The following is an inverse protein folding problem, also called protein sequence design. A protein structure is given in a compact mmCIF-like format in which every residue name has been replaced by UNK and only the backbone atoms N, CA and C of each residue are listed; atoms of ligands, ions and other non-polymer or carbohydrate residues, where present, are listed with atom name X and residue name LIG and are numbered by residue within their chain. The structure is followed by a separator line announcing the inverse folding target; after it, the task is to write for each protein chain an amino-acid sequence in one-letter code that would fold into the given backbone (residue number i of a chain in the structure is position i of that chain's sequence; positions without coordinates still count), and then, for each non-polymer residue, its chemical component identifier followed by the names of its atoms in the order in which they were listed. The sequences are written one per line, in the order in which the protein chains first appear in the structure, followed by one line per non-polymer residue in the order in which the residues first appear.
data_IF_881184781088
#
_entry.id   IF_881184781088
#
_cell.length_a   1.000
_cell.length_b   1.000
_cell.length_c   1.000
_cell.angle_alpha   90.00
_cell.angle_beta   90.00
_cell.angle_gamma   90.00
#
_symmetry.space_group_name_H-M   'P 1'
#
loop_
_entity.id
_entity.type
_entity.pdbx_description
1 polymer ?
#
# COMPACT_ATOMS: atom_id res chain seq x y z
N UNK A 1 28.11 22.90 8.11
CA UNK A 1 26.86 23.30 8.16
C UNK A 1 26.02 22.12 6.97
N UNK A 2 25.96 20.84 7.37
CA UNK A 2 25.35 19.62 6.50
C UNK A 2 23.97 19.71 6.57
N UNK A 3 23.43 20.42 6.03
CA UNK A 3 21.65 20.24 5.85
C UNK A 3 21.21 18.63 5.19
N UNK A 4 21.37 17.63 5.82
CA UNK A 4 21.42 16.55 5.16
C UNK A 4 19.59 16.81 5.13
N UNK A 5 18.87 17.23 3.72
CA UNK A 5 17.94 17.54 3.36
C UNK A 5 17.21 15.72 3.08
N UNK A 6 16.38 15.63 4.30
CA UNK A 6 15.56 14.25 4.16
C UNK A 6 15.04 14.05 3.02
N UNK A 7 15.77 13.41 1.93
CA UNK A 7 14.46 13.40 0.06
C UNK A 7 13.98 11.87 0.48
N UNK A 8 12.60 12.42 0.97
CA UNK A 8 11.46 11.54 0.42
C UNK A 8 11.47 10.43 -0.45
N UNK A 9 11.28 9.09 0.02
CA UNK A 9 11.10 8.19 -1.31
C UNK A 9 9.79 8.37 -2.13
N UNK A 10 9.85 7.82 -3.15
CA UNK A 10 9.07 7.89 -4.10
C UNK A 10 7.78 6.74 -3.43
N UNK A 11 6.14 6.89 -3.44
CA UNK A 11 5.72 6.16 -2.94
C UNK A 11 5.74 4.79 -3.67
N UNK A 12 5.44 3.68 -3.27
CA UNK A 12 5.30 2.25 -4.58
C UNK A 12 3.63 2.38 -4.51
N UNK A 13 3.21 2.15 -5.69
CA UNK A 13 1.82 1.75 -5.89
C UNK A 13 1.84 0.22 -5.90
N UNK A 14 0.84 -0.41 -4.93
CA UNK A 14 0.09 -1.64 -5.09
C UNK A 14 -1.42 -1.46 -4.57
N UNK A 15 -1.83 -2.80 -5.42
CA UNK A 15 -3.16 -3.52 -5.43
C UNK A 15 -3.18 -4.05 -4.04
N UNK A 16 -4.42 -3.66 -2.79
CA UNK A 16 -5.02 -4.35 -1.80
C UNK A 16 -4.96 -5.53 -1.69
N UNK A 17 -5.23 -6.36 -2.77
CA UNK A 17 -4.80 -7.95 -2.47
C UNK A 17 -3.49 -8.37 -2.29
N UNK A 18 -2.55 -7.94 -2.84
CA UNK A 18 -0.88 -7.37 -2.74
C UNK A 18 -0.46 -7.19 -1.21
N UNK A 19 -1.21 -5.82 -1.00
CA UNK A 19 -0.62 -4.93 0.47
C UNK A 19 -1.60 -5.85 1.54
N UNK A 20 -2.59 -6.17 1.68
CA UNK A 20 -3.14 -7.38 2.37
C UNK A 20 -1.84 -8.72 2.70
N UNK A 21 -1.38 -9.48 1.51
CA UNK A 21 -0.79 -10.36 1.58
C UNK A 21 0.60 -9.93 2.22
N UNK A 22 0.92 -8.76 2.11
CA UNK A 22 2.27 -8.19 2.89
C UNK A 22 2.40 -8.16 4.25
N UNK A 23 3.39 -8.79 4.58
CA UNK A 23 3.28 -9.22 6.33
C UNK A 23 5.02 -9.01 6.46
N UNK A 24 5.81 -8.91 5.68
CA UNK A 24 7.50 -8.90 5.71
C UNK A 24 7.72 -6.96 6.18
N UNK A 25 7.62 -6.94 7.21
CA UNK A 25 8.34 -5.17 7.53
C UNK A 25 9.44 -5.23 8.07
N UNK A 26 10.71 -4.59 7.76
CA UNK A 26 11.94 -4.35 8.22
C UNK A 26 12.34 -3.48 8.34
N UNK A 27 13.37 -2.83 9.15
CA UNK A 27 14.39 -1.92 9.74
C UNK A 27 15.17 -2.52 8.73
N UNK A 28 16.29 -1.96 8.15
CA UNK A 28 17.69 -2.07 7.79
C UNK A 28 18.75 -1.19 8.78
N UNK A 29 18.22 -0.67 9.64
CA UNK A 29 19.60 0.48 10.50
C UNK A 29 19.02 0.07 11.90
N UNK A 30 19.79 0.11 13.10
CA UNK A 30 19.29 0.24 14.35
C UNK A 30 19.13 2.12 15.05
N UNK A 31 19.03 3.13 13.94
CA UNK A 31 18.36 4.00 14.30
C UNK A 31 16.83 3.88 14.22
N UNK A 32 16.55 4.50 15.67
CA UNK A 32 15.12 4.54 16.03
C UNK A 32 14.49 5.26 14.58
N UNK A 33 14.90 6.37 14.31
CA UNK A 33 13.85 6.68 13.28
C UNK A 33 14.32 6.34 11.56
N UNK A 34 14.90 5.43 11.84
CA UNK A 34 15.14 4.53 10.40
C UNK A 34 13.63 4.17 9.87
N UNK A 35 13.57 4.80 8.67
CA UNK A 35 12.12 4.11 8.18
C UNK A 35 12.09 2.39 7.64
N UNK A 36 10.91 2.17 8.33
CA UNK A 36 10.82 0.96 8.41
C UNK A 36 10.40 0.39 6.73
N UNK A 37 10.62 -0.96 6.09
CA UNK A 37 10.33 -1.25 4.37
C UNK A 37 8.99 -2.72 4.38
N UNK A 38 8.17 -2.48 3.92
CA UNK A 38 7.80 -3.43 3.49
C UNK A 38 7.76 -3.81 2.31
N UNK A 39 8.07 -5.66 2.44
CA UNK A 39 8.48 -6.30 1.48
C UNK A 39 7.42 -6.75 1.17
N UNK A 40 7.60 -6.68 -0.34
CA UNK A 40 5.86 -7.78 -0.35
C UNK A 40 5.91 -8.85 -1.26
N UNK A 41 5.47 -9.98 -1.54
CA UNK A 41 4.97 -10.96 -2.28
C UNK A 41 5.86 -11.29 -3.85
N UNK A 42 5.53 -10.22 -4.65
CA UNK A 42 5.78 -9.81 -5.78
C UNK A 42 7.40 -8.81 -5.87
N UNK A 43 7.91 -8.49 -4.87
CA UNK A 43 9.46 -8.23 -4.25
C UNK A 43 9.32 -6.93 -4.49
N UNK A 44 8.30 -5.72 -4.31
CA UNK A 44 8.13 -4.42 -3.92
C UNK A 44 8.95 -4.29 -3.00
N UNK A 45 9.43 -2.96 -2.16
CA UNK A 45 10.15 -2.53 -1.35
C UNK A 45 9.69 -0.55 -1.16
N UNK A 46 8.49 -1.32 -0.39
CA UNK A 46 8.01 0.17 -0.10
C UNK A 46 7.90 0.72 1.53
N UNK A 47 8.42 1.66 1.83
CA UNK A 47 8.26 2.65 2.52
C UNK A 47 7.36 3.78 2.79
N UNK A 48 6.92 4.03 1.66
CA UNK A 48 5.48 4.41 1.51
C UNK A 48 4.83 4.35 0.59
N UNK A 49 3.33 3.76 0.21
CA UNK A 49 2.50 3.56 -0.41
C UNK A 49 1.75 4.30 -0.82
N UNK A 50 1.31 4.34 -2.37
CA UNK A 50 -0.10 5.66 -3.02
C UNK A 50 -0.77 4.30 -3.37
N UNK A 51 -2.45 4.46 -3.00
CA UNK A 51 -3.37 3.52 -3.05
C UNK A 51 -4.19 4.70 -3.28
N UNK A 52 -5.33 4.33 -4.07
CA UNK A 52 -6.48 4.50 -4.96
C UNK A 52 -7.58 3.63 -5.08
N UNK A 53 -8.84 4.30 -4.79
CA UNK A 53 -9.99 3.19 -4.66
C UNK A 53 -11.23 3.87 -4.06
N UNK A 54 -12.53 2.66 -3.87
CA UNK A 54 -13.70 3.39 -3.65
C UNK A 54 -13.45 3.73 -1.89
N UNK A 55 -13.72 4.47 -1.37
CA UNK A 55 -13.74 4.60 0.42
C UNK A 55 -15.07 4.36 0.76
N UNK A 56 -15.34 3.10 1.48
CA UNK A 56 -16.62 2.19 1.09
C UNK A 56 -17.28 2.70 3.37
N UNK A 57 -16.24 2.66 3.72
CA UNK A 57 -16.21 2.77 4.93
C UNK A 57 -15.12 3.94 5.85
N UNK A 58 -15.96 4.67 6.57
CA UNK A 58 -15.38 5.84 6.99
C UNK A 58 -15.94 5.53 8.76
N UNK A 59 -14.83 5.38 9.95
CA UNK A 59 -15.04 4.85 11.09
C UNK A 59 -14.36 6.26 11.79
N UNK A 60 -15.16 7.22 12.41
CA UNK A 60 -14.42 8.59 13.18
C UNK A 60 -14.28 7.31 14.58
N UNK A 61 -13.30 7.46 15.37
CA UNK A 61 -12.68 7.07 16.80
C UNK A 61 -12.19 8.20 17.47
N UNK A 62 -12.52 8.27 18.77
CA UNK A 62 -11.85 9.04 20.14
C UNK A 62 -10.66 7.92 20.84
N UNK A 63 -9.46 8.52 21.33
CA UNK A 63 -8.71 7.86 22.40
C UNK A 63 -9.30 8.48 23.55
N UNK A 64 -8.49 7.48 24.56
CA UNK A 64 -8.78 7.90 26.02
C UNK A 64 -8.75 9.41 26.52
N UNK A 65 -7.90 10.58 25.55
CA UNK A 65 -7.33 11.10 25.44
C UNK A 65 -8.39 12.64 24.68
N UNK A 66 -9.10 11.94 23.99
CA UNK A 66 -10.00 12.30 23.48
C UNK A 66 -9.81 13.65 21.87
N UNK A 67 -8.40 12.29 21.91
CA UNK A 67 -8.47 12.76 20.13
C UNK A 67 -8.92 12.11 19.16
N UNK A 68 -9.54 12.65 18.15
CA UNK A 68 -9.88 11.84 17.31
C UNK A 68 -9.17 11.23 16.60
N UNK A 69 -9.37 10.02 15.72
CA UNK A 69 -8.65 9.20 14.81
C UNK A 69 -9.91 8.38 13.70
N UNK A 70 -9.30 7.91 12.58
CA UNK A 70 -10.35 7.45 11.46
C UNK A 70 -9.65 5.98 10.61
N UNK A 71 -10.51 5.45 11.26
CA UNK A 71 -10.40 3.78 10.28
C UNK A 71 -10.80 3.79 9.12
N UNK A 72 -10.47 3.89 8.09
CA UNK A 72 -11.22 3.79 6.84
C UNK A 72 -11.28 2.23 6.01
N UNK A 73 -11.77 1.97 5.04
CA UNK A 73 -11.73 1.10 4.34
C UNK A 73 -12.19 1.82 3.04
N UNK A 74 -10.96 1.27 2.04
CA UNK A 74 -10.60 1.51 0.69
C UNK A 74 -11.05 0.38 -0.31
N UNK A 75 -12.10 0.33 -1.74
CA UNK A 75 -11.68 -0.77 -1.99
C UNK A 75 -11.22 -0.47 -3.55
N UNK A 76 -10.26 -1.33 -3.83
CA UNK A 76 -9.97 -1.50 -5.38
C UNK A 76 -10.24 -2.22 -6.41
N UNK A 77 -11.35 -3.14 -5.81
CA UNK A 77 -11.50 -4.25 -6.99
C UNK A 77 -10.90 -5.29 -6.55
N UNK A 78 -9.38 -5.54 -5.62
CA UNK A 78 -8.78 -6.76 -5.42
C UNK A 78 -8.69 -7.34 -4.14
N UNK A 79 -9.16 -5.84 -3.64
CA UNK A 79 -9.30 -6.37 -1.87
C UNK A 79 -9.88 -5.18 -1.26
N UNK A 80 -9.47 -5.14 0.21
CA UNK A 80 -9.99 -3.63 1.30
C UNK A 80 -8.74 -3.38 1.55
N UNK A 81 -8.48 -2.39 1.48
CA UNK A 81 -7.38 -1.37 2.38
C UNK A 81 -8.00 -1.22 3.64
N UNK A 82 -6.83 -1.12 4.86
CA UNK A 82 -7.49 -0.66 6.20
C UNK A 82 -6.44 0.49 6.26
N UNK A 83 -7.26 1.77 6.32
CA UNK A 83 -6.42 3.14 6.20
C UNK A 83 -6.76 3.36 7.92
N UNK A 84 -5.37 4.04 8.20
CA UNK A 84 -6.02 4.41 9.52
C UNK A 84 -4.83 6.03 9.77
N UNK A 85 -5.99 7.27 9.86
CA UNK A 85 -5.70 8.75 9.97
C UNK A 85 -5.16 8.79 11.80
N UNK A 86 -4.25 8.80 12.25
CA UNK A 86 -3.93 9.41 13.36
C UNK A 86 -3.73 11.24 13.81
N UNK A 87 -3.50 11.62 15.50
CA UNK A 87 -3.76 12.39 15.41
C UNK A 87 -2.47 13.24 14.99
N UNK A 88 -1.16 12.78 14.60
CA UNK A 88 -0.21 13.43 14.22
C UNK A 88 -0.32 13.75 12.63
N UNK A 89 -1.12 13.58 11.82
CA UNK A 89 -1.76 14.27 10.85
C UNK A 89 -2.77 14.82 10.37
N UNK A 90 -2.78 16.00 10.98
CA UNK A 90 -4.08 17.18 11.43
C UNK A 90 -4.23 17.51 9.53
N UNK A 91 -3.45 17.41 8.60
CA UNK A 91 -4.29 17.92 7.27
C UNK A 91 -4.89 16.74 6.90
N UNK A 92 -5.04 15.42 6.78
CA UNK A 92 -5.58 14.20 6.74
C UNK A 92 -6.66 14.15 7.26
N UNK A 93 -6.82 14.44 8.65
CA UNK A 93 -7.79 14.18 9.73
C UNK A 93 -8.81 15.91 8.91
N UNK A 94 -8.98 16.97 8.90
CA UNK A 94 -9.55 17.79 8.47
C UNK A 94 -9.73 17.21 6.91
N UNK A 95 -9.40 16.56 6.00
CA UNK A 95 -9.88 16.29 4.59
C UNK A 95 -10.67 15.38 4.82
N UNK A 96 -10.25 14.73 5.90
CA UNK A 96 -11.30 13.23 5.97
C UNK A 96 -13.26 13.67 6.05
N UNK A 97 -12.90 14.45 7.65
CA UNK A 97 -13.91 14.88 8.11
C UNK A 97 -15.13 15.31 6.97
N UNK A 98 -14.95 15.81 6.27
CA UNK A 98 -15.42 16.28 4.80
C UNK A 98 -15.72 15.01 3.99
N UNK A 99 -15.07 14.71 3.43
CA UNK A 99 -15.17 13.19 2.59
C UNK A 99 -16.33 12.38 2.81
N UNK A 100 -17.71 12.25 2.08
CA UNK A 100 -18.41 10.85 2.57
C UNK A 100 -18.38 9.78 1.43
N UNK A 101 -18.55 9.00 2.15
CA UNK A 101 -18.03 7.48 1.46
C UNK A 101 -19.90 7.53 1.10
N UNK A 102 -19.94 7.01 -0.29
CA UNK A 102 -19.02 6.20 -1.46
C UNK A 102 -18.17 7.66 -1.85
N UNK A 103 -17.03 7.32 -2.43
CA UNK A 103 -16.34 8.63 -2.67
C UNK A 103 -14.86 7.61 -3.29
N UNK A 104 -14.58 7.79 -4.35
CA UNK A 104 -12.59 8.16 -5.00
C UNK A 104 -11.99 8.63 -4.63
N UNK A 105 -10.94 7.99 -3.58
CA UNK A 105 -10.06 8.79 -3.19
C UNK A 105 -8.62 7.92 -3.39
N UNK A 106 -7.78 9.20 -3.33
CA UNK A 106 -5.67 8.95 -3.48
C UNK A 106 -5.05 8.85 -1.99
N UNK A 107 -4.74 7.81 -1.18
CA UNK A 107 -4.61 7.88 0.20
C UNK A 107 -2.73 7.80 -0.19
N UNK A 108 -2.10 8.46 0.40
CA UNK A 108 -0.26 8.07 0.37
C UNK A 108 -0.23 8.11 2.12
N UNK A 109 0.40 6.83 2.32
CA UNK A 109 1.29 6.64 3.48
C UNK A 109 2.07 6.08 3.68
N UNK A 110 2.49 5.15 5.41
CA UNK A 110 3.38 4.62 5.62
C UNK A 110 2.66 3.09 5.79
N UNK A 111 3.42 1.97 5.15
CA UNK A 111 2.35 0.93 5.44
C UNK A 111 3.07 0.28 7.02
N UNK A 112 2.23 -0.43 7.55
CA UNK A 112 2.14 -0.96 8.76
C UNK A 112 1.99 -2.04 9.32
N UNK A 113 2.48 -3.14 9.59
CA UNK A 113 2.34 -4.71 10.28
C UNK A 113 1.94 -4.67 11.80
N UNK A 114 1.23 -5.73 11.85
CA UNK A 114 0.45 -5.30 13.70
C UNK A 114 0.22 -6.73 13.22
N UNK A 115 0.00 -7.49 14.75
CA UNK A 115 -0.29 -8.89 15.63
C UNK A 115 -1.14 -8.52 16.04
N UNK A 116 -2.20 -9.58 15.52
CA UNK A 116 -3.63 -9.46 16.09
C UNK A 116 -3.67 -10.49 17.49
N UNK A 117 -4.69 -10.21 18.18
CA UNK A 117 -4.49 -11.26 19.45
C UNK A 117 -4.80 -12.75 19.37
N UNK A 118 -5.32 -13.42 18.11
CA UNK A 118 -4.70 -14.51 17.65
C UNK A 118 -3.78 -15.15 17.14
N UNK A 119 -2.66 -13.97 17.14
CA UNK A 119 -1.26 -14.30 16.13
C UNK A 119 -1.36 -14.06 14.84
N UNK A 120 -2.53 -13.72 14.29
CA UNK A 120 -2.77 -13.32 12.70
C UNK A 120 -2.17 -11.70 12.61
N UNK A 121 -1.04 -11.51 11.31
CA UNK A 121 -0.38 -10.62 10.81
C UNK A 121 -1.70 -9.85 9.88
N UNK A 122 -1.69 -8.54 10.62
CA UNK A 122 -2.50 -7.41 9.40
C UNK A 122 -1.78 -6.53 8.82
N UNK A 123 -1.91 -5.89 7.87
CA UNK A 123 -0.90 -5.14 7.84
C UNK A 123 -2.08 -3.69 7.22
N UNK A 124 -2.02 -2.89 7.83
CA UNK A 124 -2.29 -1.42 7.33
C UNK A 124 -1.61 -0.39 7.16
N UNK A 125 -2.66 0.85 6.34
CA UNK A 125 -1.97 1.85 5.54
C UNK A 125 -1.56 2.82 6.91
N UNK A 126 -0.81 3.50 7.45
CA UNK A 126 -1.18 4.97 8.34
C UNK A 126 -0.50 5.91 7.33
N UNK A 127 -2.13 6.49 7.00
CA UNK A 127 -2.12 7.82 6.02
C UNK A 127 -1.25 8.72 6.33
N UNK A 128 -0.52 9.78 5.33
CA UNK A 128 0.28 10.62 5.65
C UNK A 128 -0.98 12.07 4.91
N UNK A 129 -1.76 11.39 4.03
CA UNK A 129 -2.38 12.28 3.08
C UNK A 129 -3.85 11.68 2.50
N UNK A 130 -4.73 12.37 2.57
CA UNK A 130 -5.96 11.88 1.37
C UNK A 130 -6.46 12.67 0.98
N UNK A 131 -6.83 12.44 -0.57
CA UNK A 131 -7.53 13.71 -1.38
C UNK A 131 -9.47 12.93 -1.97
N UNK A 132 -9.70 13.48 -2.11
CA UNK A 132 -11.28 13.28 -3.33
C UNK A 132 -10.21 13.38 -4.38
N UNK A 133 -10.31 12.13 -5.55
CA UNK A 133 -9.86 12.31 -7.08
C UNK A 133 -11.26 11.87 -7.82
N UNK A 134 -11.34 11.51 -8.97
CA UNK A 134 -11.88 11.57 -10.50
C UNK A 134 -11.34 9.96 -10.53
N UNK A 135 -12.63 9.70 -11.27
CA UNK A 135 -12.72 8.39 -11.77
C UNK A 135 -11.42 7.81 -12.82
N UNK A 136 -10.79 9.56 -13.49
CA UNK A 136 -9.88 8.95 -14.78
C UNK A 136 -8.79 8.73 -13.66
N UNK A 137 -8.60 10.06 -12.85
CA UNK A 137 -7.27 9.52 -12.23
C UNK A 137 -7.10 8.03 -11.28
N UNK A 138 -8.46 7.48 -10.44
CA UNK A 138 -8.30 6.25 -10.42
C UNK A 138 -8.26 4.98 -11.47
N UNK A 139 -8.32 5.69 -12.54
CA UNK A 139 -8.12 4.23 -13.64
C UNK A 139 -6.94 4.66 -14.07
N UNK A 140 -5.93 5.96 -14.23
CA UNK A 140 -4.91 6.01 -14.67
C UNK A 140 -4.14 4.87 -13.37
N UNK A 141 -4.28 5.57 -11.98
CA UNK A 141 -3.53 4.84 -11.08
C UNK A 141 -3.57 3.33 -11.09
N UNK A 142 -5.00 2.42 -11.36
CA UNK A 142 -5.08 1.17 -11.82
C UNK A 142 -4.13 0.50 -12.67
N UNK A 143 -3.82 1.58 -14.28
CA UNK A 143 -3.20 1.22 -15.01
C UNK A 143 -1.80 1.36 -14.45
N UNK A 144 -1.33 2.04 -14.24
CA UNK A 144 0.54 2.22 -13.61
C UNK A 144 0.56 0.98 -12.98
N UNK A 145 -0.44 0.92 -11.50
CA UNK A 145 -0.36 -0.39 -10.83
C UNK A 145 0.28 -1.72 -11.27
N UNK A 146 -1.35 -1.53 -12.08
CA UNK A 146 -1.20 -3.00 -12.50
C UNK A 146 0.63 -3.52 -13.81
N UNK A 147 0.68 -2.55 -14.60
CA UNK A 147 2.03 -2.49 -15.22
C UNK A 147 3.60 -2.68 -14.17
N UNK A 148 3.41 -1.93 -13.42
CA UNK A 148 4.43 -2.52 -11.93
C UNK A 148 4.41 -3.53 -11.14
N UNK A 149 2.92 -4.07 -10.97
CA UNK A 149 3.03 -5.11 -10.80
C UNK A 149 3.21 -6.38 -10.97
N UNK A 150 2.68 -6.60 -12.45
CA UNK A 150 3.28 -7.40 -13.92
C UNK A 150 4.94 -7.18 -13.68
N UNK A 151 6.04 -6.20 -13.93
CA UNK A 151 7.40 -5.96 -13.75
C UNK A 151 7.67 -6.92 -12.84
N UNK A 152 7.34 -6.56 -11.85
CA UNK A 152 7.70 -7.15 -10.15
C UNK A 152 7.40 -8.83 -10.29
N UNK A 153 6.20 -9.10 -11.03
CA UNK A 153 6.06 -10.68 -11.12
C UNK A 153 7.22 -11.57 -11.64
N UNK A 154 7.42 -10.68 -13.24
CA UNK A 154 8.40 -11.38 -13.84
C UNK A 154 9.57 -11.29 -13.22
N UNK A 155 9.89 -10.46 -12.57
CA UNK A 155 11.47 -10.31 -11.55
C UNK A 155 11.65 -11.08 -11.01
N UNK A 156 10.30 -11.63 -10.21
CA UNK A 156 10.31 -12.65 -9.22
C UNK A 156 10.21 -13.51 -9.40
N UNK A 157 9.64 -14.23 -10.65
CA UNK A 157 10.11 -15.55 -11.13
C UNK A 157 11.35 -15.78 -11.83
N UNK A 158 12.09 -14.73 -12.17
CA UNK A 158 13.55 -14.36 -12.21
C UNK A 158 14.82 -15.24 -11.20
N UNK A 159 14.36 -14.24 -10.27
CA UNK A 159 14.94 -14.51 -8.80
C UNK A 159 14.85 -16.08 -8.09
N UNK A 160 13.71 -16.84 -8.51
CA UNK A 160 13.12 -17.70 -8.33
C UNK A 160 13.71 -18.41 -8.77
N UNK A 161 14.39 -18.76 -9.52
CA UNK A 161 14.20 -19.56 -10.83
C UNK A 161 16.76 -19.17 -10.32
N UNK A 162 16.77 -18.94 -9.64
CA UNK A 162 17.79 -18.78 -9.31
C UNK A 162 18.68 -17.34 -10.25
N UNK A 163 18.01 -16.94 -11.02
CA UNK A 163 19.05 -15.80 -12.16
C UNK A 163 18.90 -14.48 -11.84
N UNK A 164 20.28 -13.76 -11.85
CA UNK A 164 20.59 -12.67 -11.08
C UNK A 164 19.38 -11.72 -12.40
N UNK A 165 18.35 -10.69 -11.40
CA UNK A 165 17.63 -9.41 -12.05
C UNK A 165 18.83 -8.52 -11.75
N UNK A 166 18.89 -7.82 -12.70
CA UNK A 166 19.73 -6.44 -12.83
C UNK A 166 18.92 -5.15 -12.74
N UNK A 167 19.15 -4.45 -11.72
CA UNK A 167 18.16 -3.12 -11.61
C UNK A 167 17.48 -3.60 -10.04
N UNK A 168 17.43 -4.77 -9.75
CA UNK A 168 16.40 -4.86 -8.55
C UNK A 168 16.75 -4.09 -7.20
N UNK A 169 16.04 -4.14 -6.23
CA UNK A 169 16.22 -3.21 -4.89
C UNK A 169 17.55 -5.01 -4.06
N UNK A 170 18.11 -4.95 -3.97
CA UNK A 170 18.58 -6.46 -3.14
C UNK A 170 17.92 -6.79 -1.94
N UNK A 171 17.17 -5.67 -0.91
CA UNK A 171 16.01 -6.34 -0.15
C UNK A 171 14.87 -7.35 -0.50
N UNK A 172 14.51 -6.91 -2.08
CA UNK A 172 13.31 -7.85 -2.59
C UNK A 172 13.54 -9.34 -2.49
N UNK A 173 15.09 -9.73 -2.27
CA UNK A 173 15.78 -10.96 -2.83
C UNK A 173 14.72 -11.71 -1.13
N UNK A 174 14.45 -11.11 -0.08
CA UNK A 174 13.91 -11.30 1.04
C UNK A 174 12.56 -11.84 0.69
N UNK A 175 11.99 -11.68 0.00
CA UNK A 175 10.52 -12.26 -0.51
C UNK A 175 10.60 -13.32 -1.00
N UNK A 176 11.46 -13.97 -1.67
CA UNK A 176 11.99 -15.30 -2.31
C UNK A 176 11.85 -16.16 -1.06
N UNK A 177 12.72 -15.84 0.07
CA UNK A 177 12.82 -17.07 1.29
C UNK A 177 11.56 -16.67 1.84
N UNK A 178 10.98 -15.34 2.08
CA UNK A 178 9.52 -15.24 3.20
C UNK A 178 8.09 -15.54 2.53
N UNK A 179 8.05 -15.56 0.94
CA UNK A 179 6.75 -15.88 0.79
C UNK A 179 7.31 -17.14 -0.45
N UNK A 180 6.34 -18.29 0.26
CA UNK A 180 6.81 -19.66 -0.51
C UNK A 180 5.62 -20.34 -1.35
N UNK A 181 4.80 -19.16 -1.99
CA UNK A 181 3.61 -19.03 -2.10
C UNK A 181 3.35 -18.64 -4.03
N UNK A 182 2.41 -19.25 -4.41
CA UNK A 182 1.87 -18.73 -5.59
C UNK A 182 2.05 -17.45 -6.20
N UNK A 183 3.24 -17.15 -7.38
CA UNK A 183 2.64 -15.61 -7.89
C UNK A 183 1.47 -15.61 -8.58
N UNK A 184 0.74 -16.75 -9.06
CA UNK A 184 -0.65 -16.73 -10.19
C UNK A 184 -1.45 -15.83 -9.42
N UNK A 185 -1.80 -15.37 -8.39
CA UNK A 185 -2.82 -14.79 -7.83
C UNK A 185 -2.69 -13.22 -7.93
N UNK A 186 -1.27 -12.69 -8.00
CA UNK A 186 -1.14 -11.38 -8.23
C UNK A 186 -1.33 -11.14 -9.31
N UNK A 187 -1.09 -11.56 -10.86
CA UNK A 187 -1.76 -11.95 -12.07
C UNK A 187 -3.19 -12.23 -11.89
N UNK A 188 -3.92 -13.21 -11.31
CA UNK A 188 -5.11 -12.76 -11.25
C UNK A 188 -6.01 -11.29 -10.69
N UNK A 189 -5.18 -10.82 -9.88
CA UNK A 189 -5.61 -9.32 -9.30
C UNK A 189 -5.33 -8.34 -10.22
N UNK A 190 -4.52 -8.24 -11.00
CA UNK A 190 -4.49 -7.61 -12.14
C UNK A 190 -5.63 -7.81 -13.34
N UNK A 191 -6.06 -9.18 -13.47
CA UNK A 191 -6.24 -9.03 -14.68
C UNK A 191 -8.09 -8.24 -13.85
N UNK A 192 -8.32 -8.99 -12.49
CA UNK A 192 -9.42 -8.16 -11.84
C UNK A 192 -9.54 -6.88 -11.62
N UNK A 193 -8.79 -6.18 -11.58
CA UNK A 193 -8.51 -4.66 -11.63
C UNK A 193 -8.87 -3.94 -12.72
N UNK A 194 -7.99 -4.15 -13.67
CA UNK A 194 -8.05 -3.83 -15.00
C UNK A 194 -9.15 -4.47 -16.06
N UNK A 195 -9.74 -5.41 -15.77
CA UNK A 195 -10.76 -5.75 -16.35
C UNK A 195 -12.43 -4.84 -15.96
N UNK A 196 -12.11 -4.44 -14.29
CA UNK A 196 -13.14 -3.59 -14.25
C UNK A 196 -13.18 -2.26 -14.88
N UNK A 197 -12.31 -1.73 -15.75
CA UNK A 197 -11.61 -0.83 -15.76
C UNK A 197 -12.83 -0.27 -17.70
N UNK A 198 -12.74 -1.56 -17.90
CA UNK A 198 -13.19 -1.54 -19.44
C UNK A 198 -15.28 -1.60 -19.49
N UNK A 199 -15.45 -1.76 -18.32
CA UNK A 199 -17.50 -1.70 -17.80
C UNK A 199 -17.59 -0.43 -17.60
N UNK A 200 -16.87 0.45 -17.69
CA UNK A 200 -17.04 1.89 -17.07
C UNK A 200 -16.79 3.05 -18.31
N UNK A 201 -16.63 2.42 -19.50
CA UNK A 201 -16.01 3.30 -20.37
C UNK A 201 -17.48 2.73 -21.75
N UNK A 202 -18.46 2.41 -21.27
CA UNK A 202 -19.66 1.87 -22.47
C UNK A 202 -20.84 3.19 -21.90
#
# INVERSE_FOLDING_TARGET
MDTNKYIREPAVRLFAGEFNASKLLKKYSDDEKAPSYLITPTGAVANRVLISGVLVERNEKEDSRGSKWYKLKINDNTGMFTVMIGTYQPDAIREIAEIKAPEFVVVIGKPSVFEGENGSLFTSLKAEDIIVCDPETRNIWTLDTAQQTLARIVMMDELRSGREVEGIDPRAKEAVDYYKGDLKKYNEFVKKAVGNLALHTA
#
